data_IF_753928026727
#
_entry.id   IF_753928026727
#
_cell.length_a   1.000
_cell.length_b   1.000
_cell.length_c   1.000
_cell.angle_alpha   90.00
_cell.angle_beta   90.00
_cell.angle_gamma   90.00
#
_symmetry.space_group_name_H-M   'P 1'
#
loop_
_entity.id
_entity.type
_entity.pdbx_description
1 polymer ?
#
# COMPACT_ATOMS: atom_id res chain seq x y z
N UNK A 1 0.17 -2.72 -32.33
CA UNK A 1 0.40 -3.40 -31.63
C UNK A 1 -0.93 -4.09 -31.25
N UNK A 2 -1.25 -5.56 -32.16
CA UNK A 2 -2.48 -5.83 -31.54
C UNK A 2 -2.01 -6.77 -30.32
N UNK A 3 -3.53 -6.37 -28.62
CA UNK A 3 -3.21 -7.21 -28.09
C UNK A 3 -3.41 -8.40 -27.93
N UNK A 4 -2.74 -9.69 -28.06
CA UNK A 4 -3.45 -10.97 -27.88
C UNK A 4 -4.93 -11.24 -26.34
N UNK A 5 -5.89 -11.84 -27.52
CA UNK A 5 -7.18 -11.55 -26.09
C UNK A 5 -7.22 -13.00 -25.32
N UNK A 6 -5.83 -13.54 -24.82
CA UNK A 6 -6.15 -14.66 -24.01
C UNK A 6 -6.19 -14.17 -22.69
N UNK A 7 -6.21 -13.29 -21.75
CA UNK A 7 -6.20 -12.86 -20.18
C UNK A 7 -7.60 -12.32 -19.82
N UNK A 8 -8.07 -13.70 -19.12
CA UNK A 8 -9.52 -12.83 -18.61
C UNK A 8 -9.01 -11.95 -17.54
N UNK A 9 -9.76 -11.08 -18.10
CA UNK A 9 -10.02 -9.41 -17.77
C UNK A 9 -10.30 -9.87 -15.99
N UNK A 10 -9.47 -9.33 -15.32
CA UNK A 10 -9.70 -9.45 -13.90
C UNK A 10 -9.58 -7.76 -13.22
N UNK A 11 -10.75 -7.36 -12.88
CA UNK A 11 -11.01 -5.85 -11.98
C UNK A 11 -10.33 -5.76 -11.03
N UNK A 12 -10.23 -4.99 -10.78
CA UNK A 12 -9.38 -4.18 -9.74
C UNK A 12 -9.95 -5.14 -8.05
N UNK A 13 -11.10 -4.80 -8.36
CA UNK A 13 -12.00 -5.43 -6.74
C UNK A 13 -12.03 -6.63 -6.74
N UNK A 14 -12.08 -7.56 -7.91
CA UNK A 14 -11.96 -9.23 -7.96
C UNK A 14 -10.39 -9.80 -7.44
N UNK A 15 -9.45 -8.91 -8.11
CA UNK A 15 -8.01 -9.70 -7.34
C UNK A 15 -8.02 -8.73 -5.56
N UNK A 16 -8.45 -7.77 -5.36
CA UNK A 16 -8.79 -7.43 -3.89
C UNK A 16 -9.39 -8.23 -2.68
N UNK A 17 -10.55 -8.38 -3.57
CA UNK A 17 -11.19 -10.05 -2.69
C UNK A 17 -10.54 -11.37 -3.12
N UNK A 18 -10.01 -11.47 -3.58
CA UNK A 18 -8.97 -12.81 -3.58
C UNK A 18 -7.87 -12.45 -3.44
N UNK A 19 -6.94 -11.23 -2.82
CA UNK A 19 -5.63 -10.86 -1.63
C UNK A 19 -6.32 -11.23 -0.64
N UNK A 20 -7.57 -10.22 0.15
CA UNK A 20 -7.87 -10.62 1.26
C UNK A 20 -7.84 -12.05 1.53
N UNK A 21 -9.12 -12.82 0.66
CA UNK A 21 -9.16 -14.10 0.91
C UNK A 21 -7.79 -14.67 1.38
N UNK A 22 -7.04 -14.74 0.48
CA UNK A 22 -5.47 -15.90 0.25
C UNK A 22 -5.10 -14.93 2.04
N UNK A 23 -5.03 -13.87 2.51
CA UNK A 23 -4.64 -13.19 3.71
C UNK A 23 -5.29 -14.17 5.04
N UNK A 24 -6.71 -14.63 4.60
CA UNK A 24 -7.53 -15.05 5.03
C UNK A 24 -7.18 -16.17 6.21
N UNK A 25 -6.22 -16.99 4.68
CA UNK A 25 -6.20 -18.48 5.02
C UNK A 25 -4.80 -18.86 5.58
N UNK A 26 -4.68 -17.97 6.56
CA UNK A 26 -2.90 -18.10 7.09
C UNK A 26 -2.05 -19.35 6.67
N UNK A 27 -1.75 -18.78 5.26
CA UNK A 27 -0.72 -19.57 4.84
C UNK A 27 0.84 -19.17 5.38
N UNK A 28 1.41 -20.00 5.91
CA UNK A 28 2.89 -19.75 6.19
C UNK A 28 3.63 -19.25 5.04
N UNK A 29 4.13 -17.91 5.68
CA UNK A 29 4.64 -16.83 4.82
C UNK A 29 6.32 -17.61 4.47
N UNK A 30 6.80 -17.50 2.98
CA UNK A 30 7.44 -18.52 2.99
C UNK A 30 9.19 -17.82 3.51
N UNK A 31 9.06 -17.20 4.90
CA UNK A 31 10.20 -15.96 5.20
C UNK A 31 10.87 -17.19 6.03
N UNK A 32 12.48 -17.69 5.85
CA UNK A 32 12.84 -18.16 6.81
C UNK A 32 13.69 -17.68 7.85
N UNK A 33 14.00 -18.17 9.02
CA UNK A 33 14.59 -17.33 10.56
C UNK A 33 15.98 -15.78 9.91
N UNK A 34 16.45 -16.81 8.55
CA UNK A 34 17.45 -15.67 8.05
C UNK A 34 16.72 -14.71 7.61
N UNK A 35 16.30 -14.67 6.82
CA UNK A 35 15.06 -13.44 6.35
C UNK A 35 14.61 -12.57 7.09
N UNK A 36 13.86 -13.45 8.57
CA UNK A 36 13.29 -12.60 9.44
C UNK A 36 14.09 -11.97 10.05
N UNK A 37 13.60 -10.37 10.66
CA UNK A 37 14.04 -9.61 11.40
C UNK A 37 13.97 -9.88 12.96
N UNK A 38 14.03 -11.10 13.37
CA UNK A 38 13.56 -11.73 14.64
C UNK A 38 13.71 -10.68 16.12
N UNK A 39 15.21 -9.60 15.87
CA UNK A 39 15.57 -9.40 16.91
C UNK A 39 14.14 -8.38 17.24
N UNK A 40 13.32 -8.01 16.56
CA UNK A 40 12.52 -6.52 16.36
C UNK A 40 11.28 -7.48 16.52
N UNK A 41 11.40 -8.68 16.64
CA UNK A 41 9.77 -9.79 16.86
C UNK A 41 9.36 -9.70 18.25
N UNK A 42 8.23 -9.59 18.08
CA UNK A 42 7.81 -9.48 19.39
C UNK A 42 7.30 -11.14 20.28
N UNK A 43 7.20 -11.89 19.14
CA UNK A 43 7.20 -13.49 19.33
C UNK A 43 9.09 -14.17 19.51
N UNK A 44 9.62 -13.09 19.56
CA UNK A 44 11.28 -13.54 19.22
C UNK A 44 11.83 -13.22 20.72
N UNK A 45 11.95 -14.31 22.07
CA UNK A 45 12.72 -13.32 23.15
C UNK A 45 14.00 -13.93 23.06
N UNK A 46 14.95 -13.60 23.44
CA UNK A 46 16.58 -13.98 23.94
C UNK A 46 16.70 -15.06 22.66
N UNK A 47 16.56 -14.80 21.55
CA UNK A 47 17.06 -15.14 20.15
C UNK A 47 16.25 -16.87 19.91
N UNK A 48 15.22 -16.93 20.60
CA UNK A 48 13.96 -17.97 20.54
C UNK A 48 12.89 -17.77 20.10
N UNK A 49 12.65 -18.10 18.85
CA UNK A 49 11.01 -18.07 18.96
C UNK A 49 10.12 -18.90 19.33
N UNK A 50 9.22 -18.14 20.14
CA UNK A 50 7.99 -18.76 20.85
C UNK A 50 7.15 -19.85 19.25
N UNK A 51 7.30 -19.64 18.21
CA UNK A 51 6.24 -19.97 17.16
C UNK A 51 7.00 -21.14 16.05
N UNK A 52 6.59 -21.67 16.06
CA UNK A 52 7.35 -23.59 15.07
C UNK A 52 7.49 -23.47 13.65
N UNK A 53 6.61 -21.85 13.38
CA UNK A 53 7.15 -21.43 12.28
C UNK A 53 6.61 -19.85 12.44
N UNK A 54 7.20 -19.02 11.65
CA UNK A 54 7.70 -17.81 11.26
C UNK A 54 6.05 -17.24 10.96
N UNK A 55 5.85 -16.21 11.49
CA UNK A 55 4.62 -15.66 11.38
C UNK A 55 3.97 -15.48 9.61
N UNK A 56 2.56 -15.58 9.79
CA UNK A 56 2.00 -15.00 8.11
C UNK A 56 2.52 -13.38 8.11
N UNK A 57 2.34 -12.55 7.30
CA UNK A 57 2.83 -11.27 7.15
C UNK A 57 2.43 -9.98 7.61
N UNK A 58 1.02 -10.63 8.14
CA UNK A 58 -0.18 -10.00 9.09
C UNK A 58 0.33 -9.52 10.91
N UNK A 59 0.86 -11.11 10.66
CA UNK A 59 2.03 -10.40 12.28
C UNK A 59 3.07 -10.09 12.47
N UNK A 60 3.80 -10.07 10.91
CA UNK A 60 5.22 -9.56 10.85
C UNK A 60 4.69 -7.75 10.89
N UNK A 61 3.76 -7.52 10.03
CA UNK A 61 3.18 -6.00 10.53
C UNK A 61 3.00 -5.56 11.26
N UNK A 62 2.21 -6.14 12.25
CA UNK A 62 1.87 -6.03 13.83
C UNK A 62 3.14 -5.96 14.52
N UNK A 63 3.90 -6.69 14.55
CA UNK A 63 5.19 -6.55 15.09
C UNK A 63 6.46 -5.63 14.89
N UNK A 64 6.13 -5.41 13.00
CA UNK A 64 6.83 -4.10 12.45
C UNK A 64 8.60 -4.99 12.35
N UNK A 65 8.15 -6.13 11.39
CA UNK A 65 9.13 -6.77 11.66
C UNK A 65 10.04 -6.97 9.56
N UNK A 66 8.82 -6.47 8.98
CA UNK A 66 9.15 -6.26 7.28
C UNK A 66 8.95 -4.32 7.13
N UNK A 67 9.74 -4.99 6.04
CA UNK A 67 9.93 -3.51 5.01
C UNK A 67 8.58 -3.37 4.27
N UNK A 68 8.46 -1.92 3.74
CA UNK A 68 7.14 -1.85 2.80
C UNK A 68 7.25 -2.26 1.78
N UNK A 69 8.58 -2.49 0.92
CA UNK A 69 8.96 -3.12 0.15
C UNK A 69 8.18 -4.29 0.60
N UNK A 70 8.70 -5.52 1.31
CA UNK A 70 8.15 -6.81 1.31
C UNK A 70 6.55 -6.88 1.74
N UNK A 71 5.52 -5.82 2.11
CA UNK A 71 4.35 -5.93 2.27
C UNK A 71 3.91 -5.71 0.49
N UNK A 72 4.52 -4.77 -0.33
CA UNK A 72 4.32 -4.79 -1.41
C UNK A 72 4.16 -6.30 -2.35
N UNK A 73 5.59 -6.54 -2.27
CA UNK A 73 5.82 -8.18 -2.83
C UNK A 73 4.42 -9.12 -2.91
N UNK A 74 4.62 -9.21 -0.84
CA UNK A 74 3.55 -9.64 -0.90
C UNK A 74 2.47 -9.66 -1.47
N UNK A 75 1.56 -8.31 -1.46
CA UNK A 75 0.24 -8.55 -2.01
C UNK A 75 0.23 -8.49 -3.35
N UNK A 76 0.72 -8.68 -4.49
CA UNK A 76 0.87 -9.14 -5.60
C UNK A 76 1.85 -10.24 -5.90
N UNK A 77 1.66 -11.01 -5.28
CA UNK A 77 2.84 -12.32 -5.02
C UNK A 77 2.34 -13.62 -6.01
N UNK A 78 1.00 -13.25 -6.39
CA UNK A 78 -0.04 -14.02 -6.82
C UNK A 78 -0.24 -13.36 -8.68
N UNK A 79 -0.01 -12.76 -8.89
CA UNK A 79 -0.29 -11.69 -10.10
C UNK A 79 1.21 -11.49 -10.89
N UNK A 80 0.94 -12.57 -12.25
CA UNK A 80 2.23 -12.88 -12.55
C UNK A 80 2.26 -12.29 -13.71
N UNK A 81 1.92 -11.36 -13.86
CA UNK A 81 2.31 -10.40 -15.05
C UNK A 81 3.24 -9.81 -15.00
N UNK A 82 4.34 -10.36 -15.99
CA UNK A 82 6.18 -9.94 -16.04
C UNK A 82 6.40 -8.49 -16.30
N UNK A 83 5.01 -7.78 -16.71
CA UNK A 83 5.45 -6.12 -17.11
C UNK A 83 5.16 -5.46 -15.91
N UNK A 84 3.91 -5.97 -15.37
CA UNK A 84 3.92 -5.06 -13.67
C UNK A 84 4.98 -5.66 -12.84
N UNK A 85 5.25 -7.11 -12.46
CA UNK A 85 6.04 -7.60 -11.60
C UNK A 85 8.03 -6.77 -11.83
N UNK A 86 7.84 -5.91 -13.23
CA UNK A 86 9.07 -5.06 -13.31
C UNK A 86 9.06 -4.03 -12.80
N UNK A 87 7.45 -3.57 -12.98
CA UNK A 87 7.26 -1.99 -12.45
C UNK A 87 7.81 -2.31 -10.95
N UNK A 88 6.47 -3.28 -10.09
CA UNK A 88 6.53 -3.53 -8.85
C UNK A 88 7.92 -3.39 -8.51
N UNK A 89 8.71 -4.28 -9.43
CA UNK A 89 10.28 -4.33 -8.08
C UNK A 89 10.82 -2.98 -8.24
N UNK A 90 11.24 -1.94 -9.29
CA UNK A 90 11.34 -0.62 -9.26
C UNK A 90 10.22 0.16 -8.55
N UNK A 91 9.46 -0.19 -8.44
CA UNK A 91 8.27 0.25 -7.28
C UNK A 91 9.54 0.37 -5.60
N UNK A 92 9.10 -1.01 -5.61
CA UNK A 92 10.33 -1.55 -4.31
C UNK A 92 11.59 -1.13 -3.98
N UNK A 93 12.39 -0.56 -5.02
CA UNK A 93 13.87 -0.15 -5.18
C UNK A 93 13.24 1.14 -4.83
N UNK A 94 12.71 1.77 -5.09
CA UNK A 94 11.99 3.51 -4.58
C UNK A 94 11.78 3.30 -3.12
N UNK A 95 10.66 2.33 -2.79
CA UNK A 95 10.03 3.08 -1.43
C UNK A 95 11.38 2.33 -0.54
N UNK A 96 12.48 1.45 -1.10
CA UNK A 96 13.52 1.09 0.40
C UNK A 96 14.31 2.67 0.06
N UNK A 97 14.47 3.13 -0.68
CA UNK A 97 15.41 4.26 -1.13
C UNK A 97 15.01 5.45 -0.17
N UNK A 98 13.55 6.22 -0.89
CA UNK A 98 12.72 6.85 -0.16
C UNK A 98 12.38 6.75 1.06
N UNK A 99 11.58 5.53 1.76
CA UNK A 99 11.37 5.69 2.95
C UNK A 99 9.89 5.99 3.14
N UNK A 100 9.31 6.15 2.37
CA UNK A 100 7.88 6.77 2.05
C UNK A 100 6.99 5.66 1.28
N UNK A 101 5.79 5.71 1.86
CA UNK A 101 4.61 5.27 0.91
C UNK A 101 4.11 6.05 0.08
N UNK A 102 4.55 7.71 0.61
CA UNK A 102 3.54 9.03 0.17
C UNK A 102 4.36 9.55 -0.95
N UNK A 103 3.79 9.92 -1.90
CA UNK A 103 4.70 10.49 -2.86
C UNK A 103 5.25 11.69 -2.76
N UNK A 104 4.43 13.02 -2.09
CA UNK A 104 5.42 14.00 -1.00
C UNK A 104 5.01 14.47 0.25
N UNK A 105 5.69 15.24 0.78
CA UNK A 105 4.61 16.04 1.99
C UNK A 105 3.81 16.66 1.90
N UNK A 106 3.27 16.54 0.83
CA UNK A 106 1.71 17.22 0.50
C UNK A 106 0.76 16.25 1.17
N UNK A 107 0.87 15.12 -0.10
CA UNK A 107 -0.03 14.19 0.22
C UNK A 107 0.24 13.57 1.69
N UNK A 108 1.14 13.24 1.83
CA UNK A 108 1.24 12.93 3.65
C UNK A 108 0.30 13.66 4.46
N UNK A 109 0.47 14.83 4.47
CA UNK A 109 -0.55 15.99 5.74
C UNK A 109 -1.94 15.62 5.17
N UNK A 110 -2.42 15.96 3.67
CA UNK A 110 -3.57 15.54 3.95
C UNK A 110 -4.42 14.14 3.89
N UNK A 111 -3.43 13.13 4.03
CA UNK A 111 -3.94 11.66 4.55
C UNK A 111 -3.86 11.93 6.19
N UNK A 112 -2.82 12.55 6.76
CA UNK A 112 -3.30 12.66 7.88
C UNK A 112 -4.13 13.62 8.55
N UNK A 113 -4.86 14.25 7.92
CA UNK A 113 -5.67 15.44 8.38
C UNK A 113 -7.08 14.22 7.65
N UNK A 114 -7.32 13.79 6.86
CA UNK A 114 -8.43 12.93 6.98
C UNK A 114 -8.50 11.95 7.99
N UNK A 115 -7.67 11.01 8.12
CA UNK A 115 -6.90 10.27 9.31
C UNK A 115 -7.17 10.64 10.36
N UNK A 116 -7.25 11.83 10.72
CA UNK A 116 -7.76 12.29 12.13
C UNK A 116 -8.34 12.32 12.62
N UNK A 117 -9.56 12.64 11.39
CA UNK A 117 -11.05 12.45 11.87
C UNK A 117 -11.70 11.11 11.67
N UNK A 118 -11.12 9.78 12.08
CA UNK A 118 -11.75 8.53 12.07
C UNK A 118 -11.46 7.77 13.49
N UNK A 119 -12.45 7.48 13.87
CA UNK A 119 -12.83 6.63 15.24
C UNK A 119 -12.17 4.96 14.86
N UNK A 120 -12.74 4.92 13.82
CA UNK A 120 -12.24 3.50 13.38
C UNK A 120 -11.48 3.65 12.37
N UNK A 121 -10.09 3.33 12.10
CA UNK A 121 -9.39 2.82 10.91
C UNK A 121 -9.70 1.57 10.23
N UNK A 122 -11.04 1.85 9.40
CA UNK A 122 -11.16 0.71 8.52
C UNK A 122 -10.24 0.89 7.20
N UNK A 123 -9.78 -0.68 7.46
CA UNK A 123 -8.83 -0.59 5.69
C UNK A 123 -9.15 0.16 4.96
N UNK A 124 -9.86 -0.48 4.72
CA UNK A 124 -10.61 0.22 3.48
C UNK A 124 -10.72 1.59 3.07
N UNK A 125 -11.34 1.96 4.24
CA UNK A 125 -11.72 3.65 4.10
C UNK A 125 -10.17 4.37 3.81
N UNK A 126 -9.13 3.82 5.04
CA UNK A 126 -7.71 4.19 5.09
C UNK A 126 -7.33 4.22 3.36
N UNK A 127 -7.62 2.95 3.00
CA UNK A 127 -6.89 3.13 1.15
C UNK A 127 -7.39 4.23 0.59
N UNK A 128 -9.13 4.46 0.85
CA UNK A 128 -9.74 5.34 -0.20
C UNK A 128 -8.73 6.32 0.28
N UNK A 129 -8.90 6.87 1.78
CA UNK A 129 -8.21 8.70 1.81
C UNK A 129 -7.01 9.00 1.33
N UNK A 130 -6.22 7.67 1.29
CA UNK A 130 -4.76 7.70 0.62
C UNK A 130 -4.83 7.86 -0.54
N UNK A 131 -5.67 7.54 -1.47
CA UNK A 131 -6.01 7.25 -2.70
C UNK A 131 -6.40 9.09 -2.97
N UNK A 132 -7.51 9.61 -2.53
CA UNK A 132 -7.68 10.99 -3.03
C UNK A 132 -6.87 11.94 -2.43
N UNK A 133 -6.28 11.54 -1.37
CA UNK A 133 -5.43 12.56 -0.71
C UNK A 133 -3.91 12.84 -1.56
N UNK A 134 -3.53 11.62 -2.49
CA UNK A 134 -2.65 11.63 -3.49
C UNK A 134 -2.33 13.02 -4.00
N UNK A 135 -3.65 13.67 -4.54
CA UNK A 135 -3.99 15.26 -5.39
C UNK A 135 -4.55 16.11 -4.22
N UNK A 136 -4.10 17.30 -4.58
CA UNK A 136 -4.68 18.27 -3.71
C UNK A 136 -5.78 18.90 -4.29
N UNK A 137 -5.76 18.53 -5.84
CA UNK A 137 -7.39 19.06 -5.96
C UNK A 137 -8.51 18.64 -6.07
N UNK A 138 -7.93 16.71 -5.84
CA UNK A 138 -9.00 15.80 -5.62
C UNK A 138 -9.77 15.99 -3.95
N UNK A 139 -8.20 15.98 -3.31
CA UNK A 139 -8.66 15.86 -1.91
C UNK A 139 -9.61 17.22 -1.18
N UNK A 140 -9.63 18.10 -1.96
CA UNK A 140 -10.53 19.54 -1.69
C UNK A 140 -11.51 19.17 -2.49
N UNK A 141 -12.29 18.69 -3.27
CA UNK A 141 -13.38 17.80 -3.75
C UNK A 141 -13.58 17.13 -2.82
N UNK A 142 -12.94 15.80 -2.51
CA UNK A 142 -13.16 14.58 -1.66
C UNK A 142 -13.92 14.90 -0.02
N UNK A 143 -12.81 16.23 0.32
CA UNK A 143 -13.55 16.59 1.84
C UNK A 143 -15.22 17.36 1.69
N UNK A 144 -15.70 17.92 0.72
CA UNK A 144 -16.58 18.43 0.28
C UNK A 144 -17.75 17.44 0.57
N UNK A 145 -17.50 16.31 -0.22
CA UNK A 145 -18.30 15.31 0.08
C UNK A 145 -18.32 14.11 1.40
N UNK A 146 -17.26 14.21 2.19
CA UNK A 146 -17.17 13.51 3.29
C UNK A 146 -18.06 13.70 4.13
N UNK A 147 -19.52 12.99 4.34
CA UNK A 147 -20.65 13.16 4.92
C UNK A 147 -20.81 12.96 6.35
N UNK A 148 -19.68 11.79 6.27
CA UNK A 148 -19.73 11.61 7.79
C UNK A 148 -18.19 10.35 8.09
N UNK A 149 -17.94 10.41 9.55
CA UNK A 149 -16.38 9.36 9.56
C UNK A 149 -16.70 8.48 8.66
N UNK A 150 -15.52 8.12 7.92
CA UNK A 150 -15.76 6.65 7.32
C UNK A 150 -16.58 7.06 6.15
N UNK A 151 -17.36 7.45 5.66
CA UNK A 151 -18.02 7.36 4.51
C UNK A 151 -18.11 8.90 3.52
N UNK A 152 -17.73 8.79 1.98
CA UNK A 152 -17.56 9.10 1.32
C UNK A 152 -18.62 9.35 -0.14
N UNK A 153 -19.71 10.07 -0.33
CA UNK A 153 -20.56 10.29 -1.35
C UNK A 153 -19.87 10.07 -3.06
N UNK A 154 -19.54 9.52 -3.20
CA UNK A 154 -18.50 9.38 -4.69
C UNK A 154 -19.51 9.79 -6.12
N UNK A 155 -20.77 9.91 -5.34
CA UNK A 155 -21.91 10.43 -6.92
C UNK A 155 -22.17 11.83 -6.75
N UNK A 156 -21.75 12.71 -5.73
CA UNK A 156 -21.65 13.71 -6.00
C UNK A 156 -20.05 14.44 -6.19
N UNK A 157 -19.07 13.65 -5.95
CA UNK A 157 -17.82 14.41 -6.38
C UNK A 157 -17.64 14.74 -7.37
N UNK A 158 -17.67 15.69 -7.86
CA UNK A 158 -17.31 16.61 -9.64
C UNK A 158 -15.69 16.62 -9.94
N UNK A 159 -15.69 15.92 -10.81
CA UNK A 159 -14.24 15.23 -11.14
C UNK A 159 -13.60 16.71 -12.23
N UNK A 160 -14.66 17.62 -12.63
CA UNK A 160 -14.33 18.58 -13.35
C UNK A 160 -12.93 19.11 -12.90
N UNK A 161 -11.85 19.39 -13.96
CA UNK A 161 -10.61 19.90 -14.06
C UNK A 161 -10.12 18.89 -13.41
N UNK A 162 -9.90 17.70 -13.05
CA UNK A 162 -9.20 17.18 -12.71
C UNK A 162 -8.11 16.28 -13.84
N UNK A 163 -6.97 15.81 -13.75
CA UNK A 163 -5.91 15.20 -14.52
C UNK A 163 -6.16 13.69 -14.52
N UNK A 164 -5.49 12.59 -15.19
CA UNK A 164 -5.70 11.49 -15.75
C UNK A 164 -5.23 10.66 -14.39
N UNK A 165 -4.00 10.84 -13.40
CA UNK A 165 -4.32 10.64 -12.17
C UNK A 165 -5.12 10.36 -11.21
N UNK A 166 -5.59 11.99 -11.26
CA UNK A 166 -6.37 12.17 -10.40
C UNK A 166 -7.92 11.29 -10.89
N UNK A 167 -8.29 10.91 -12.01
CA UNK A 167 -9.21 10.03 -11.99
C UNK A 167 -8.81 8.76 -12.10
N UNK A 168 -7.69 8.28 -12.15
CA UNK A 168 -6.99 7.07 -11.84
C UNK A 168 -7.19 6.39 -10.30
N UNK A 169 -6.88 7.49 -9.70
CA UNK A 169 -7.29 7.64 -7.91
C UNK A 169 -8.57 7.51 -7.65
N UNK A 170 -9.28 8.17 -8.18
CA UNK A 170 -10.71 8.40 -7.82
C UNK A 170 -11.28 7.21 -8.14
N UNK A 171 -11.24 6.34 -9.48
CA UNK A 171 -11.58 4.72 -10.06
C UNK A 171 -11.11 3.69 -9.03
N UNK A 172 -9.96 3.91 -8.60
CA UNK A 172 -9.05 2.97 -7.54
C UNK A 172 -10.29 3.31 -6.06
N UNK A 173 -10.41 4.27 -5.96
CA UNK A 173 -11.44 4.50 -4.44
C UNK A 173 -12.47 4.16 -4.45
N UNK A 174 -12.86 3.96 -5.45
CA UNK A 174 -14.59 3.60 -6.10
C UNK A 174 -15.00 2.20 -6.10
N UNK A 175 -13.54 1.13 -6.60
CA UNK A 175 -13.80 0.23 -7.09
C UNK A 175 -13.38 -0.94 -5.02
N UNK A 176 -12.87 0.14 -4.36
CA UNK A 176 -11.95 -0.21 -3.51
C UNK A 176 -13.86 0.16 -2.18
N UNK A 177 -14.16 0.91 -2.46
CA UNK A 177 -15.53 0.89 -1.80
C UNK A 177 -16.31 -0.21 -1.94
N UNK A 178 -16.73 0.20 -3.49
CA UNK A 178 -18.13 -0.81 -4.14
C UNK A 178 -17.99 -1.95 -4.79
N UNK A 179 -16.62 -1.83 -5.08
CA UNK A 179 -16.39 -3.52 -5.40
C UNK A 179 -16.41 -3.37 -6.89
N UNK A 180 -16.56 -2.42 -7.21
CA UNK A 180 -16.40 -1.84 -8.61
C UNK A 180 -15.46 -2.54 -9.83
N UNK A 181 -15.55 -2.52 -11.31
CA UNK A 181 -14.61 -2.70 -12.39
C UNK A 181 -14.11 -1.31 -13.10
N UNK A 182 -14.09 -0.36 -12.62
CA UNK A 182 -13.30 1.13 -13.26
C UNK A 182 -12.20 0.64 -13.86
N UNK A 183 -11.24 -0.60 -12.99
CA UNK A 183 -9.96 -0.44 -13.19
C UNK A 183 -9.48 -2.05 -13.32
N UNK A 184 -9.13 -2.45 -14.60
CA UNK A 184 -8.34 -3.79 -15.09
C UNK A 184 -6.96 -3.91 -14.57
N UNK A 185 -6.38 -5.15 -13.63
CA UNK A 185 -5.70 -4.96 -13.08
C UNK A 185 -4.22 -5.15 -14.07
N UNK A 186 -5.15 -5.44 -14.79
CA UNK A 186 -3.74 -5.73 -16.15
C UNK A 186 -3.21 -4.09 -16.50
N UNK A 187 -4.50 -3.04 -16.62
CA UNK A 187 -3.72 -1.81 -16.93
C UNK A 187 -2.78 -1.41 -16.16
N UNK A 188 -2.50 -1.35 -15.20
CA UNK A 188 -1.55 -1.12 -13.92
C UNK A 188 0.19 -1.88 -14.98
N UNK A 189 0.08 -2.47 -15.97
CA UNK A 189 0.98 -3.16 -16.83
C UNK A 189 1.62 -2.55 -17.26
N UNK A 190 0.65 -1.27 -18.39
CA UNK A 190 1.32 -0.12 -19.01
C UNK A 190 1.26 1.00 -18.98
N UNK A 191 2.38 1.60 -19.22
CA UNK A 191 3.26 2.79 -18.50
C UNK A 191 2.86 3.92 -19.46
N UNK A 192 1.59 3.70 -20.79
CA UNK A 192 1.17 4.44 -21.37
C UNK A 192 -0.20 5.38 -20.85
N UNK A 193 -0.77 3.98 -20.27
CA UNK A 193 -2.19 4.15 -19.37
C UNK A 193 -1.48 5.16 -18.13
N UNK A 194 -0.87 3.79 -17.44
CA UNK A 194 -0.89 4.76 -15.75
C UNK A 194 0.59 4.56 -15.63
N UNK A 195 0.67 5.98 -15.20
CA UNK A 195 2.28 6.31 -15.27
C UNK A 195 2.40 5.65 -13.97
N UNK A 196 3.89 6.17 -14.14
CA UNK A 196 4.80 5.28 -12.66
C UNK A 196 4.52 5.64 -11.38
N UNK A 197 4.20 6.80 -10.79
CA UNK A 197 3.56 7.46 -9.92
C UNK A 197 2.34 7.06 -9.78
N UNK A 198 1.42 6.92 -10.23
CA UNK A 198 -0.24 6.73 -10.12
C UNK A 198 0.14 4.95 -10.45
N UNK A 199 0.74 4.19 -10.70
CA UNK A 199 0.80 2.70 -10.41
C UNK A 199 1.48 2.64 -8.85
N UNK A 200 2.25 3.51 -8.48
CA UNK A 200 2.79 3.20 -6.64
C UNK A 200 1.63 3.85 -6.14
N UNK A 201 0.93 5.05 -5.95
CA UNK A 201 -0.09 5.02 -4.90
C UNK A 201 -1.16 3.85 -5.46
N UNK A 202 -1.38 3.63 -6.28
CA UNK A 202 -2.12 2.19 -6.72
C UNK A 202 -1.78 1.04 -5.62
N UNK A 203 -0.52 0.96 -6.23
CA UNK A 203 -0.15 -0.78 -5.20
C UNK A 203 -0.19 -0.41 -3.99
N UNK A 204 0.30 0.82 -3.69
CA UNK A 204 0.20 1.54 -2.25
C UNK A 204 -0.93 1.16 -1.22
N UNK A 205 -1.86 1.61 -2.20
CA UNK A 205 -3.34 1.28 -1.60
C UNK A 205 -3.75 0.35 -1.73
N UNK A 206 -3.72 -0.77 -2.48
CA UNK A 206 -3.88 -2.31 -2.12
C UNK A 206 -3.32 -2.51 -0.43
N UNK A 207 -1.79 -2.10 -0.19
CA UNK A 207 -1.11 -2.92 0.64
C UNK A 207 -1.60 -1.73 2.29
N UNK A 208 -2.05 -0.68 1.90
CA UNK A 208 -3.17 -0.56 2.78
C UNK A 208 -4.62 -0.65 3.22
N UNK A 209 -4.81 -0.94 2.26
CA UNK A 209 -6.16 -1.77 1.99
C UNK A 209 -6.22 -3.21 2.85
N UNK A 210 -5.26 -3.75 2.88
CA UNK A 210 -5.12 -5.01 3.62
C UNK A 210 -4.43 -5.13 4.66
N UNK A 211 -3.92 -4.15 5.05
CA UNK A 211 -2.78 -4.22 6.13
C UNK A 211 -3.42 -2.37 7.23
N UNK A 212 -3.84 -1.86 6.52
CA UNK A 212 -4.66 -0.61 7.19
C UNK A 212 -3.45 0.52 7.74
N UNK A 213 -3.53 1.21 8.57
CA UNK A 213 -2.70 1.71 9.10
C UNK A 213 -1.29 1.48 9.68
N UNK A 214 -1.41 0.34 9.41
CA UNK A 214 0.01 -0.60 10.14
C UNK A 214 0.78 -0.48 9.06
N UNK A 215 0.55 -0.70 7.97
CA UNK A 215 1.16 -0.72 6.47
C UNK A 215 1.81 0.88 6.74
N UNK A 216 1.53 1.72 6.89
CA UNK A 216 1.68 3.44 6.77
C UNK A 216 2.75 3.56 8.08
N UNK A 217 2.54 2.65 9.17
CA UNK A 217 3.41 2.81 10.05
C UNK A 217 4.91 2.06 9.80
N UNK A 218 4.73 0.70 8.98
CA UNK A 218 5.91 -0.05 8.79
C UNK A 218 6.78 1.07 7.48
N UNK A 219 5.94 2.01 6.62
CA UNK A 219 6.93 2.80 5.88
C UNK A 219 7.67 3.88 6.40
N UNK A 220 7.11 4.13 7.54
CA UNK A 220 7.57 5.73 8.61
C UNK A 220 8.61 4.99 9.37
N UNK A 221 8.36 3.86 9.55
CA UNK A 221 9.89 3.02 10.53
C UNK A 221 10.97 3.06 9.79
N UNK A 222 11.14 3.07 8.93
CA UNK A 222 12.36 2.54 8.37
C UNK A 222 13.10 4.23 8.75
N UNK A 223 12.87 5.54 8.59
CA UNK A 223 13.24 6.83 8.91
C UNK A 223 14.04 6.99 10.08
N UNK A 224 13.04 6.32 11.16
CA UNK A 224 13.91 6.48 12.78
C UNK A 224 14.94 5.68 12.59
N UNK A 225 15.38 4.64 11.84
CA UNK A 225 16.33 3.82 11.78
C UNK A 225 17.41 4.18 11.62
N UNK A 226 17.84 4.79 10.36
CA UNK A 226 18.99 5.59 9.70
C UNK A 226 19.52 6.48 10.78
N UNK A 227 18.64 7.48 11.31
CA UNK A 227 19.02 8.39 12.35
C UNK A 227 20.05 7.71 14.13
N UNK A 228 19.39 6.64 13.96
CA UNK A 228 20.22 6.06 15.10
C UNK A 228 21.41 5.07 14.81
N UNK A 229 21.95 5.27 13.81
CA UNK A 229 23.13 4.79 13.12
C UNK A 229 24.68 5.28 12.64
N UNK A 230 24.47 6.56 13.34
CA UNK A 230 25.63 7.61 13.02
C UNK A 230 26.43 6.35 14.15
N UNK A 231 27.63 6.11 13.71
CA UNK A 231 28.75 5.59 14.58
C UNK A 231 29.41 6.96 15.42
N UNK A 232 29.60 6.31 16.58
CA UNK A 232 30.33 7.11 17.68
C UNK A 232 31.46 7.15 17.11
N UNK A 233 32.57 8.32 16.55
CA UNK A 233 34.09 7.72 16.12
C UNK A 233 34.44 8.53 17.56
N UNK A 234 34.92 7.10 18.47
CA UNK A 234 36.20 7.53 19.15
C UNK A 234 37.11 8.39 19.06
N UNK A 235 37.50 9.55 19.32
CA UNK A 235 38.23 9.92 19.21
C UNK A 235 39.11 10.62 20.55
N UNK A 236 39.81 9.32 21.05
CA UNK A 236 40.70 9.53 21.47
C UNK A 236 42.00 9.11 21.59
N UNK A 237 43.08 10.33 21.38
CA UNK A 237 44.19 10.63 21.15
C UNK A 237 44.92 11.18 22.21
#
# INVERSE_FOLDING_TARGET
MYLEPNNPSLSFAEFLEAAVRDKAKKLPFPYTLEVCRCRYCSFCQNGKCALKRCCCMSERVKARTCTFAELLKDCFVNFKDSVFQYRLRIACERAAEVETCFLDAGHKKRFYEGASYLRKKDPKFVAQLYLLSASELLWIKAKRVMCAPGFIDYGSLDLKHTDTNDYLYFCTAMDICYGGSHIDIYELSYDEIIDFDAFRVICNSVTICLYGMDAVKVAEKSKRRKKKGKPITDDRS
#
